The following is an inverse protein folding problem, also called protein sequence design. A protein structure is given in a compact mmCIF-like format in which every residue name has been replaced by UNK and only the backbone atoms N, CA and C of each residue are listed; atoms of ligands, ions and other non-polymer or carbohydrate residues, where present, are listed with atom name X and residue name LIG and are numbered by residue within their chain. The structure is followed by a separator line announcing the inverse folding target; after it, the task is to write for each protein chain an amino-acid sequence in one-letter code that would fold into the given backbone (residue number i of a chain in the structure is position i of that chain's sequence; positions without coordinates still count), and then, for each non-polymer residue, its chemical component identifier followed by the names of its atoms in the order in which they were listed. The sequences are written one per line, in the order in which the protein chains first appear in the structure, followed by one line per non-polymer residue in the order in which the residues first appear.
data_IF_112189683403
#
_entry.id   IF_112189683403
#
_cell.length_a   1.000
_cell.length_b   1.000
_cell.length_c   1.000
_cell.angle_alpha   90.00
_cell.angle_beta   90.00
_cell.angle_gamma   90.00
#
_symmetry.space_group_name_H-M   'P 1'
#
loop_
_entity.id
_entity.type
_entity.pdbx_description
1 polymer ?
#
# COMPACT_ATOMS: atom_id res chain seq x y z
N UNK A 1 30.92 13.26 16.37
CA UNK A 1 29.75 12.72 16.57
C UNK A 1 28.85 14.06 16.08
N UNK A 2 28.07 14.12 15.37
CA UNK A 2 27.31 15.16 14.91
C UNK A 2 25.85 14.82 14.90
N UNK A 3 25.41 15.03 15.52
CA UNK A 3 23.74 14.89 15.69
C UNK A 3 22.92 15.32 14.88
N UNK A 4 22.48 14.28 13.99
CA UNK A 4 21.42 15.11 12.89
C UNK A 4 20.24 15.28 13.34
N UNK A 5 19.77 16.71 14.09
CA UNK A 5 19.26 17.16 14.55
C UNK A 5 18.03 16.85 13.60
N UNK A 6 16.79 16.24 14.15
CA UNK A 6 15.90 15.90 13.01
C UNK A 6 14.97 17.14 12.24
N UNK A 7 14.57 17.38 10.93
CA UNK A 7 14.08 18.40 10.62
C UNK A 7 13.05 18.86 11.46
N UNK A 8 12.97 20.46 11.84
CA UNK A 8 12.11 20.84 12.34
C UNK A 8 10.63 21.03 11.99
N UNK A 9 9.72 19.93 12.01
CA UNK A 9 8.64 19.76 11.40
C UNK A 9 7.51 20.96 11.67
N UNK A 10 7.21 22.04 10.75
CA UNK A 10 6.24 23.01 10.49
C UNK A 10 5.11 22.44 11.59
N UNK A 11 4.31 23.32 12.18
CA UNK A 11 2.96 22.80 12.81
C UNK A 11 1.68 22.09 12.21
N UNK A 12 1.61 22.27 10.96
CA UNK A 12 0.88 21.69 9.96
C UNK A 12 1.39 20.22 9.90
N UNK A 13 2.75 20.52 9.58
CA UNK A 13 3.56 18.78 9.76
C UNK A 13 3.11 18.05 10.81
N UNK A 14 3.34 18.79 11.97
CA UNK A 14 3.15 18.20 13.31
C UNK A 14 1.90 17.51 13.31
N UNK A 15 0.55 18.47 12.80
CA UNK A 15 -0.39 17.92 12.64
C UNK A 15 -0.92 16.82 11.92
N UNK A 16 -0.41 16.48 10.43
CA UNK A 16 -0.56 15.42 10.08
C UNK A 16 0.29 14.48 10.58
N UNK A 17 1.56 14.28 10.59
CA UNK A 17 2.22 13.34 11.72
C UNK A 17 0.87 13.04 13.12
N UNK A 18 0.81 13.51 13.48
CA UNK A 18 -0.51 13.16 14.52
C UNK A 18 -1.43 11.93 13.95
N UNK A 19 -1.87 12.81 12.88
CA UNK A 19 -2.67 12.02 12.21
C UNK A 19 -2.46 10.41 10.83
N UNK A 20 -1.29 10.81 11.20
CA UNK A 20 -0.32 9.42 10.24
C UNK A 20 -0.45 8.01 11.75
N UNK A 21 -0.41 8.98 12.44
CA UNK A 21 -0.22 7.74 13.56
C UNK A 21 -1.57 6.68 13.61
N UNK A 22 -2.49 7.03 13.20
CA UNK A 22 -3.74 6.30 13.11
C UNK A 22 -3.58 4.99 11.94
N UNK A 23 -3.41 3.95 12.14
CA UNK A 23 -3.81 3.06 10.82
C UNK A 23 -4.69 1.53 11.12
N UNK A 24 -4.81 0.69 10.63
CA UNK A 24 -5.63 -0.32 10.56
C UNK A 24 -5.92 -1.09 11.65
N UNK A 25 -4.29 -1.28 12.78
CA UNK A 25 -4.38 -2.06 13.72
C UNK A 25 -4.31 -0.90 15.01
N UNK A 26 -4.25 0.63 14.92
CA UNK A 26 -3.85 1.40 15.64
C UNK A 26 -5.33 2.50 15.54
N UNK A 27 -6.59 1.88 15.37
CA UNK A 27 -7.81 3.15 14.84
C UNK A 27 -8.27 3.24 16.24
N UNK A 28 -7.88 3.17 17.36
CA UNK A 28 -7.94 4.28 18.59
C UNK A 28 -6.71 3.57 19.60
N UNK A 29 -6.26 5.24 19.57
CA UNK A 29 -5.15 5.33 20.30
C UNK A 29 -5.56 6.82 21.61
N UNK A 30 -5.07 6.07 22.79
CA UNK A 30 -4.36 7.29 23.87
C UNK A 30 -2.96 8.17 23.36
N UNK A 31 -3.42 9.32 23.60
CA UNK A 31 -2.94 10.52 23.61
C UNK A 31 -0.74 10.21 24.17
N UNK A 32 -0.57 9.34 25.03
CA UNK A 32 0.36 8.98 24.98
C UNK A 32 0.98 7.64 24.30
N UNK A 33 0.41 6.93 23.46
CA UNK A 33 0.85 6.33 22.14
C UNK A 33 0.57 6.90 21.17
N UNK A 34 -0.29 7.78 20.50
CA UNK A 34 0.23 9.01 19.63
C UNK A 34 1.41 9.88 19.67
N UNK A 35 1.52 10.37 21.24
CA UNK A 35 2.70 10.65 21.12
C UNK A 35 4.31 9.77 20.91
N UNK A 36 3.98 8.84 21.18
CA UNK A 36 5.41 8.10 21.01
C UNK A 36 5.31 7.70 19.57
N UNK A 37 4.06 7.37 18.86
CA UNK A 37 4.43 7.17 17.41
C UNK A 37 4.61 8.51 16.52
N UNK A 38 3.93 9.43 16.77
CA UNK A 38 4.49 10.76 16.53
C UNK A 38 5.94 10.99 16.22
N UNK A 39 6.10 10.27 17.27
CA UNK A 39 7.58 11.09 18.35
C UNK A 39 7.98 12.46 17.94
N UNK A 40 6.85 12.85 18.97
CA UNK A 40 6.28 14.46 19.26
C UNK A 40 6.59 14.61 20.85
N UNK A 41 6.63 15.70 21.45
CA UNK A 41 6.56 15.75 23.05
C UNK A 41 4.72 15.78 23.36
N UNK A 42 4.53 15.03 24.51
CA UNK A 42 3.28 14.92 24.94
C UNK A 42 2.30 16.39 24.80
N UNK A 43 3.47 17.19 25.18
CA UNK A 43 2.40 18.46 25.50
C UNK A 43 2.55 19.29 24.34
N UNK A 44 3.05 18.80 23.37
CA UNK A 44 2.85 19.36 22.03
C UNK A 44 1.74 18.18 21.31
N UNK A 45 1.86 17.13 21.27
CA UNK A 45 0.19 16.52 20.86
C UNK A 45 -0.89 16.36 22.00
N UNK A 46 -0.91 16.90 23.06
CA UNK A 46 -1.94 17.47 23.50
C UNK A 46 -2.52 18.87 23.29
N UNK A 47 -1.99 19.62 22.61
CA UNK A 47 -2.43 20.79 22.12
C UNK A 47 -2.89 20.48 20.62
N UNK A 48 -2.23 19.52 19.99
CA UNK A 48 -2.45 19.46 18.18
C UNK A 48 -3.73 18.49 18.40
N UNK A 49 -3.76 17.45 19.23
CA UNK A 49 -4.69 16.24 19.12
C UNK A 49 -6.23 17.26 19.68
N UNK A 50 -5.95 18.29 20.75
CA UNK A 50 -7.01 19.37 20.61
C UNK A 50 -7.47 20.17 19.82
N UNK A 51 -6.67 20.85 18.93
CA UNK A 51 -7.36 21.72 17.64
C UNK A 51 -7.75 20.82 16.94
N UNK A 52 -7.59 19.37 16.79
CA UNK A 52 -7.89 18.41 15.47
C UNK A 52 -9.30 17.99 16.24
N UNK A 53 -9.41 17.61 17.32
CA UNK A 53 -10.84 17.48 17.92
C UNK A 53 -11.79 18.64 17.86
N UNK A 54 -11.27 20.02 17.99
CA UNK A 54 -12.03 21.06 17.91
C UNK A 54 -12.87 21.23 16.53
N UNK A 55 -11.81 20.95 15.50
CA UNK A 55 -12.15 20.50 13.89
C UNK A 55 -12.71 19.68 13.37
N UNK A 56 -13.22 18.67 14.26
CA UNK A 56 -13.54 17.23 14.23
C UNK A 56 -12.66 16.50 13.00
N UNK A 57 -11.35 16.66 13.20
CA UNK A 57 -10.58 15.70 12.32
C UNK A 57 -10.00 14.69 12.74
N UNK A 58 -10.29 14.98 14.79
CA UNK A 58 -10.49 12.92 15.74
C UNK A 58 -11.60 13.49 16.38
N UNK A 59 -11.70 12.81 17.02
CA UNK A 59 -12.69 12.08 18.04
C UNK A 59 -12.61 11.60 19.34
N UNK A 60 -13.17 12.42 20.08
CA UNK A 60 -12.49 11.26 21.51
C UNK A 60 -13.35 10.37 21.82
N UNK A 61 -13.35 9.05 22.43
CA UNK A 61 -14.14 8.13 22.37
C UNK A 61 -14.73 8.27 24.08
N UNK A 62 -15.64 7.34 24.90
CA UNK A 62 -15.70 7.16 25.79
C UNK A 62 -14.85 6.78 27.21
N UNK A 63 -13.93 5.98 26.41
CA UNK A 63 -12.97 5.04 27.36
C UNK A 63 -11.55 6.21 27.12
N UNK A 64 -11.97 7.61 26.57
CA UNK A 64 -10.73 8.47 26.54
C UNK A 64 -9.53 8.60 25.16
N UNK A 65 -9.85 7.46 24.78
CA UNK A 65 -8.79 7.27 23.37
C UNK A 65 -9.65 8.07 22.10
N UNK A 66 -8.54 8.62 21.36
CA UNK A 66 -9.35 9.06 19.86
C UNK A 66 -9.15 8.14 19.16
N UNK A 67 -9.85 8.95 18.29
CA UNK A 67 -9.86 8.20 16.83
C UNK A 67 -10.23 9.08 15.34
N UNK A 68 -10.19 8.71 14.23
CA UNK A 68 -10.22 9.59 12.82
C UNK A 68 -11.72 10.32 12.68
N UNK A 69 -11.41 11.51 13.14
CA UNK A 69 -13.23 11.92 13.06
C UNK A 69 -13.66 12.07 11.53
N UNK A 70 -15.12 12.58 11.38
CA UNK A 70 -16.17 12.30 10.21
C UNK A 70 -15.32 13.42 9.33
N UNK A 71 -14.61 14.31 9.10
CA UNK A 71 -14.19 15.55 8.72
C UNK A 71 -12.90 14.78 7.47
N UNK A 72 -12.10 14.26 8.32
CA UNK A 72 -11.48 13.16 7.66
C UNK A 72 -11.55 12.60 6.66
N UNK A 73 -12.68 11.36 6.64
CA UNK A 73 -13.52 11.05 5.61
C UNK A 73 -13.88 11.25 4.91
N UNK A 74 -14.12 12.38 5.18
CA UNK A 74 -15.29 13.77 4.26
C UNK A 74 -14.43 14.17 3.45
N UNK A 75 -13.38 14.52 3.82
CA UNK A 75 -12.19 15.15 2.57
C UNK A 75 -11.57 13.77 1.69
N UNK A 76 -11.67 13.03 2.46
CA UNK A 76 -11.28 11.81 1.58
C UNK A 76 -11.76 11.14 0.46
N UNK A 77 -13.16 11.21 0.64
CA UNK A 77 -14.03 10.92 -0.33
C UNK A 77 -13.63 12.17 -1.70
N UNK A 78 -13.57 13.22 -1.44
CA UNK A 78 -13.36 14.29 -2.62
C UNK A 78 -11.64 13.84 -3.12
N UNK A 79 -10.80 13.10 -2.47
CA UNK A 79 -9.78 12.91 -2.87
C UNK A 79 -9.93 12.28 -4.59
N UNK A 80 -9.66 13.03 -5.82
CA UNK A 80 -9.80 11.93 -6.88
C UNK A 80 -8.70 11.13 -7.26
N UNK A 81 -7.54 10.78 -6.72
CA UNK A 81 -6.30 11.01 -7.13
C UNK A 81 -6.07 9.05 -7.67
N UNK A 82 -7.39 8.78 -6.94
CA UNK A 82 -7.08 6.87 -7.40
C UNK A 82 -8.61 6.62 -7.54
N UNK A 83 -9.35 7.54 -8.09
CA UNK A 83 -10.84 7.21 -8.19
C UNK A 83 -11.27 6.47 -9.86
N UNK A 84 -10.88 7.16 -10.22
CA UNK A 84 -10.62 6.94 -11.90
C UNK A 84 -10.00 5.45 -12.36
N UNK A 85 -8.76 5.38 -11.60
CA UNK A 85 -7.84 4.27 -11.28
C UNK A 85 -9.38 2.91 -11.25
N UNK A 86 -9.05 3.03 -9.91
CA UNK A 86 -10.45 2.39 -8.73
C UNK A 86 -11.59 2.03 -10.12
N UNK A 87 -12.64 3.11 -10.61
CA UNK A 87 -13.35 2.80 -11.35
C UNK A 87 -12.93 2.11 -12.81
N UNK A 88 -12.09 2.10 -13.49
CA UNK A 88 -11.91 1.42 -14.80
C UNK A 88 -11.05 0.27 -14.23
N UNK A 89 -10.19 -0.40 -12.97
CA UNK A 89 -9.61 -1.27 -12.51
C UNK A 89 -10.86 -2.79 -12.10
N UNK A 90 -11.96 -1.93 -11.22
CA UNK A 90 -12.80 -2.64 -10.57
C UNK A 90 -13.87 -4.03 -11.28
N UNK A 91 -14.25 -3.39 -13.19
CA UNK A 91 -14.76 -4.71 -13.15
C UNK A 91 -13.82 -5.68 -13.68
N UNK A 92 -12.24 -5.47 -14.13
CA UNK A 92 -11.69 -6.63 -14.45
C UNK A 92 -11.05 -7.41 -12.46
N UNK A 93 -11.14 -6.99 -11.90
CA UNK A 93 -10.94 -7.34 -10.63
C UNK A 93 -12.06 -8.11 -10.13
N UNK A 94 -13.52 -7.88 -10.54
CA UNK A 94 -14.85 -8.81 -10.00
C UNK A 94 -14.46 -10.05 -10.94
N UNK A 95 -14.36 -9.83 -12.15
CA UNK A 95 -14.42 -10.83 -13.36
C UNK A 95 -13.29 -12.16 -12.72
N UNK A 96 -12.06 -11.61 -12.25
CA UNK A 96 -11.31 -12.63 -11.72
C UNK A 96 -11.66 -13.16 -10.00
N UNK A 97 -11.94 -12.21 -9.48
CA UNK A 97 -12.57 -12.80 -7.96
C UNK A 97 -13.34 -13.55 -8.32
N UNK A 98 -14.68 -13.60 -8.75
CA UNK A 98 -15.94 -14.41 -9.58
C UNK A 98 -15.30 -16.19 -9.67
N UNK A 99 -14.66 -16.12 -10.33
CA UNK A 99 -13.89 -17.02 -11.18
C UNK A 99 -13.16 -18.11 -9.97
N UNK A 100 -12.16 -17.27 -9.35
CA UNK A 100 -11.48 -17.57 -8.29
C UNK A 100 -11.69 -17.59 -6.81
N UNK A 101 -12.29 -16.86 -6.44
CA UNK A 101 -13.03 -16.58 -4.64
C UNK A 101 -11.68 -16.27 -4.26
N UNK A 102 -10.16 -16.04 -4.53
CA UNK A 102 -9.48 -15.01 -3.60
C UNK A 102 -9.28 -13.65 -3.83
N UNK A 103 -8.54 -12.82 -2.91
CA UNK A 103 -8.74 -11.85 -2.61
C UNK A 103 -7.89 -10.91 -4.17
N UNK A 104 -8.29 -9.64 -4.89
CA UNK A 104 -8.16 -8.93 -5.87
C UNK A 104 -7.11 -7.36 -4.88
N UNK A 105 -6.48 -6.93 -5.23
CA UNK A 105 -5.85 -5.60 -4.86
C UNK A 105 -5.09 -5.05 -6.44
N UNK A 106 -5.01 -3.87 -6.33
CA UNK A 106 -4.35 -2.69 -6.91
C UNK A 106 -3.94 -1.85 -5.94
N UNK A 107 -2.53 -1.54 -6.54
CA UNK A 107 -1.58 -0.62 -5.70
C UNK A 107 -1.05 0.13 -6.84
N UNK A 108 -0.22 1.14 -6.01
CA UNK A 108 0.60 2.30 -6.65
C UNK A 108 1.53 2.63 -5.60
N UNK A 109 2.85 3.08 -6.68
CA UNK A 109 3.92 3.54 -5.56
C UNK A 109 3.45 4.45 -4.57
N UNK A 110 3.77 4.51 -3.37
CA UNK A 110 3.85 5.55 -2.89
C UNK A 110 5.19 6.12 -1.64
N UNK A 111 5.86 6.67 -2.16
CA UNK A 111 7.11 6.93 -1.70
C UNK A 111 8.11 5.31 -1.83
N UNK A 112 8.24 5.13 -0.45
CA UNK A 112 9.06 3.69 -0.07
C UNK A 112 7.99 2.73 0.15
N UNK A 113 6.92 2.52 -0.04
CA UNK A 113 5.84 1.96 0.40
C UNK A 113 4.94 1.54 -1.08
N UNK A 114 4.37 0.59 -1.59
CA UNK A 114 2.98 0.44 -2.07
C UNK A 114 1.86 1.20 -1.30
N UNK A 115 0.52 1.45 -2.07
CA UNK A 115 -0.70 1.90 -1.00
C UNK A 115 -2.09 1.06 -2.01
N UNK A 116 -2.31 0.16 -1.05
CA UNK A 116 -3.35 -0.53 -1.78
C UNK A 116 -4.31 0.71 -2.22
N UNK A 117 -5.16 0.47 -3.28
CA UNK A 117 -6.01 1.75 -4.04
C UNK A 117 -7.48 1.00 -3.71
N UNK A 118 -7.40 -0.23 -4.36
CA UNK A 118 -8.55 -1.21 -4.04
C UNK A 118 -8.56 -2.37 -4.07
N UNK A 119 -9.66 -3.00 -3.14
CA UNK A 119 -9.31 -4.97 -2.89
C UNK A 119 -10.84 -5.05 -3.08
N UNK A 120 -10.68 -6.85 -3.25
CA UNK A 120 -12.22 -7.17 -3.61
C UNK A 120 -11.87 -8.51 -2.39
N UNK A 121 -12.50 -8.83 -1.68
CA UNK A 121 -12.21 -10.15 -0.93
C UNK A 121 -13.51 -10.29 -0.34
N UNK A 122 -13.77 -11.71 -0.04
CA UNK A 122 -15.17 -12.31 0.21
C UNK A 122 -14.69 -12.94 1.95
N UNK A 123 -15.53 -13.56 2.62
CA UNK A 123 -15.47 -14.13 3.64
C UNK A 123 -14.21 -14.94 3.88
N UNK A 124 -13.84 -15.64 2.91
CA UNK A 124 -12.87 -16.71 3.09
C UNK A 124 -10.98 -16.47 3.01
N UNK A 125 -11.10 -14.97 3.12
CA UNK A 125 -10.12 -14.25 2.78
C UNK A 125 -9.13 -14.39 4.31
N UNK A 126 -8.01 -14.73 4.45
CA UNK A 126 -7.01 -14.23 5.96
C UNK A 126 -8.01 -12.95 6.39
N UNK A 127 -7.35 -12.62 7.29
CA UNK A 127 -7.66 -11.11 7.91
C UNK A 127 -5.87 -10.45 7.41
N UNK A 128 -6.52 -10.30 6.23
CA UNK A 128 -5.10 -9.43 5.63
C UNK A 128 -4.72 -8.59 5.86
N UNK A 129 -3.49 -7.81 6.23
CA UNK A 129 -3.46 -6.60 6.44
C UNK A 129 -3.47 -5.92 5.69
N UNK A 130 -3.97 -5.90 4.24
CA UNK A 130 -4.04 -5.31 3.04
C UNK A 130 -6.05 -4.77 3.09
N UNK A 131 -6.30 -3.60 3.22
CA UNK A 131 -7.33 -2.83 3.07
C UNK A 131 -6.91 -1.59 2.20
N UNK A 132 -7.94 -0.82 1.77
CA UNK A 132 -7.92 0.33 0.54
C UNK A 132 -7.36 1.55 1.75
N UNK A 133 -6.38 2.03 1.26
CA UNK A 133 -5.38 2.93 2.14
C UNK A 133 -4.27 2.48 2.79
N UNK A 134 -4.55 1.47 2.94
CA UNK A 134 -3.12 0.33 3.73
C UNK A 134 -1.73 0.71 2.71
N UNK A 135 -0.77 1.45 3.86
CA UNK A 135 0.52 1.39 2.69
C UNK A 135 1.68 0.12 3.24
N UNK A 136 1.88 -0.38 2.27
CA UNK A 136 2.91 -2.08 2.76
C UNK A 136 3.95 -1.95 1.88
N UNK A 137 4.83 -2.71 2.70
CA UNK A 137 6.74 -2.96 2.34
C UNK A 137 6.12 -3.70 1.19
N UNK A 138 7.38 -2.93 0.32
CA UNK A 138 7.75 -3.21 -1.59
C UNK A 138 8.41 -4.62 -2.08
N UNK A 139 9.44 -5.26 -0.59
CA UNK A 139 9.74 -6.06 -0.76
C UNK A 139 9.41 -7.15 -0.25
N UNK A 140 8.21 -7.20 0.43
CA UNK A 140 7.58 -8.46 1.39
C UNK A 140 6.46 -8.89 0.42
N UNK A 141 5.89 -7.84 -0.46
CA UNK A 141 4.17 -7.68 -1.39
C UNK A 141 4.84 -8.50 -2.84
N UNK A 142 3.83 -8.91 -3.22
CA UNK A 142 3.66 -9.30 -4.66
C UNK A 142 3.64 -8.04 -5.86
N UNK A 143 2.67 -6.96 -5.23
CA UNK A 143 2.20 -5.98 -5.68
C UNK A 143 3.44 -5.11 -5.63
N UNK A 144 3.72 -5.03 -4.50
CA UNK A 144 5.35 -4.08 -4.23
C UNK A 144 6.71 -4.48 -5.02
N UNK A 145 6.71 -5.60 -5.35
CA UNK A 145 7.60 -6.49 -5.44
C UNK A 145 7.52 -6.06 -7.34
N UNK A 146 6.71 -5.96 -7.86
CA UNK A 146 6.53 -5.96 -9.13
C UNK A 146 6.65 -3.64 -9.55
N UNK A 147 6.08 -3.26 -8.43
CA UNK A 147 6.37 -1.98 -8.35
C UNK A 147 7.92 -1.50 -7.99
N UNK A 148 8.34 -2.04 -7.44
CA UNK A 148 10.15 -2.04 -7.42
C UNK A 148 10.75 -2.53 -8.27
N UNK A 149 10.34 -3.44 -8.87
CA UNK A 149 11.22 -3.84 -10.07
C UNK A 149 11.29 -3.59 -10.99
N UNK A 150 10.26 -2.29 -11.26
CA UNK A 150 9.96 -1.26 -12.52
C UNK A 150 10.11 -0.09 -12.08
N UNK A 151 10.81 0.28 -10.60
CA UNK A 151 11.11 0.81 -10.34
C UNK A 151 12.38 2.04 -10.75
N UNK A 152 13.03 3.05 -10.36
CA UNK A 152 13.99 3.47 -10.80
C UNK A 152 15.40 3.04 -9.93
N UNK A 153 16.41 3.37 -9.98
CA UNK A 153 17.62 2.57 -9.05
C UNK A 153 17.18 3.23 -7.95
N UNK A 154 17.16 4.68 -7.37
CA UNK A 154 17.15 5.01 -6.40
C UNK A 154 15.86 4.58 -5.39
N UNK A 155 15.06 4.56 -5.99
CA UNK A 155 14.15 3.81 -5.32
C UNK A 155 14.62 2.80 -4.65
N UNK A 156 15.19 1.41 -5.50
CA UNK A 156 15.35 0.48 -5.34
C UNK A 156 16.49 0.11 -4.23
N UNK A 157 17.42 1.29 -4.44
CA UNK A 157 18.60 1.66 -3.25
C UNK A 157 18.24 1.69 -1.89
N UNK A 158 17.36 2.45 -2.38
CA UNK A 158 16.49 3.27 -0.72
C UNK A 158 16.17 1.64 -0.04
N UNK A 159 15.19 0.88 -0.73
CA UNK A 159 14.43 -0.46 -0.09
C UNK A 159 15.55 -1.50 -0.15
N UNK A 160 16.19 -1.64 -0.99
CA UNK A 160 17.44 -2.60 -0.39
C UNK A 160 18.07 -2.16 0.84
N UNK A 161 18.63 -0.47 0.90
CA UNK A 161 19.22 -0.34 2.44
C UNK A 161 18.17 -0.97 3.83
N UNK A 162 17.13 -0.49 3.55
CA UNK A 162 16.33 -1.42 5.12
C UNK A 162 15.18 -2.24 4.52
N UNK A 163 15.53 -3.54 4.69
CA UNK A 163 14.68 -4.85 4.47
C UNK A 163 14.45 -5.51 5.86
N UNK A 164 12.68 -4.98 6.31
CA UNK A 164 12.17 -4.77 7.35
C UNK A 164 11.79 -6.78 7.32
N UNK A 165 11.83 -7.41 8.41
CA UNK A 165 11.40 -8.96 8.88
C UNK A 165 9.82 -8.76 9.22
N UNK A 166 9.07 -9.69 8.43
CA UNK A 166 7.63 -9.37 9.03
C UNK A 166 7.45 -10.94 9.65
N UNK A 167 7.87 -11.98 8.35
CA UNK A 167 7.58 -13.22 9.22
C UNK A 167 9.34 -14.04 8.94
N UNK A 168 9.36 -15.53 9.18
CA UNK A 168 10.80 -16.18 8.87
C UNK A 168 10.70 -16.33 7.49
N UNK A 169 9.76 -16.17 6.50
CA UNK A 169 9.81 -16.41 4.98
C UNK A 169 9.91 -14.64 4.31
N UNK A 170 10.58 -13.73 5.29
CA UNK A 170 10.63 -12.54 4.31
C UNK A 170 12.19 -12.32 3.74
N UNK A 171 12.77 -11.82 2.43
CA UNK A 171 13.92 -12.00 2.03
C UNK A 171 14.19 -10.61 2.80
N UNK A 172 15.32 -10.77 3.12
CA UNK A 172 15.70 -9.61 4.14
C UNK A 172 17.33 -9.32 2.96
N UNK A 173 18.27 -10.68 2.36
CA UNK A 173 18.95 -10.39 1.60
C UNK A 173 19.00 -9.15 0.21
N UNK A 174 20.04 -8.40 0.37
CA UNK A 174 19.28 -7.52 -0.75
C UNK A 174 19.80 -8.03 -1.82
N UNK A 175 20.76 -9.26 -2.25
CA UNK A 175 21.07 -9.55 -3.12
C UNK A 175 20.38 -10.77 -3.50
N UNK A 176 19.56 -11.61 -2.43
CA UNK A 176 18.39 -12.44 -3.48
C UNK A 176 17.49 -11.70 -3.85
N UNK A 177 16.77 -10.52 -3.17
CA UNK A 177 16.06 -9.73 -3.90
C UNK A 177 15.98 -9.07 -4.98
N UNK A 178 17.45 -8.30 -5.19
CA UNK A 178 18.23 -7.83 -6.27
C UNK A 178 17.41 -9.33 -7.59
N UNK A 179 18.28 -9.74 -7.13
CA UNK A 179 18.10 -11.28 -8.54
C UNK A 179 16.49 -11.09 -8.80
N UNK A 180 15.56 -11.68 -7.76
CA UNK A 180 14.62 -11.52 -8.33
C UNK A 180 13.82 -10.47 -8.78
N UNK A 181 13.67 -9.28 -8.41
CA UNK A 181 13.44 -7.67 -9.36
C UNK A 181 13.90 -8.22 -10.71
N UNK A 182 15.10 -8.94 -10.95
CA UNK A 182 15.64 -8.73 -12.57
C UNK A 182 14.70 -9.92 -12.97
N UNK A 183 14.45 -11.16 -12.44
CA UNK A 183 13.52 -12.10 -12.39
C UNK A 183 12.16 -11.71 -12.82
N UNK A 184 11.46 -10.57 -12.23
CA UNK A 184 10.23 -10.38 -11.93
C UNK A 184 10.31 -9.30 -13.13
N UNK A 185 11.34 -8.20 -13.69
CA UNK A 185 11.17 -7.70 -14.65
C UNK A 185 10.60 -8.23 -16.14
N UNK A 186 11.83 -9.87 -16.51
CA UNK A 186 11.65 -10.92 -17.71
C UNK A 186 10.60 -11.35 -17.34
N UNK A 187 10.01 -12.01 -16.65
CA UNK A 187 9.03 -12.93 -16.43
C UNK A 187 7.36 -11.95 -16.15
N UNK A 188 7.15 -11.28 -16.20
CA UNK A 188 6.13 -10.03 -16.09
C UNK A 188 5.26 -10.55 -15.09
N UNK A 189 5.45 -10.59 -14.15
CA UNK A 189 5.05 -11.21 -12.62
C UNK A 189 5.80 -11.05 -11.22
N UNK A 190 5.46 -11.11 -10.43
CA UNK A 190 6.12 -11.59 -9.07
C UNK A 190 4.98 -12.23 -8.19
N UNK A 191 5.82 -13.46 -7.60
CA UNK A 191 4.96 -14.17 -6.59
C UNK A 191 5.66 -13.84 -4.93
N UNK A 192 5.14 -13.71 -4.28
CA UNK A 192 5.18 -13.75 -3.05
C UNK A 192 5.01 -15.51 -2.02
N UNK A 193 5.82 -16.09 -1.18
CA UNK A 193 5.47 -16.98 -0.03
C UNK A 193 5.04 -16.70 1.02
N UNK A 194 3.93 -15.92 1.79
CA UNK A 194 4.25 -15.54 3.71
C UNK A 194 5.52 -14.55 4.12
N UNK A 195 5.56 -13.72 3.13
CA UNK A 195 6.71 -13.16 3.24
C UNK A 195 5.99 -11.77 4.28
N UNK A 196 4.73 -11.46 3.55
CA UNK A 196 4.73 -10.20 4.44
C UNK A 196 3.83 -10.32 6.03
N UNK A 197 3.09 -11.73 5.69
CA UNK A 197 2.08 -12.42 6.88
C UNK A 197 2.07 -14.07 6.60
N UNK A 198 2.16 -14.77 7.87
CA UNK A 198 2.21 -16.00 7.37
C UNK A 198 0.71 -16.60 6.93
N UNK A 199 0.71 -17.84 6.16
CA UNK A 199 -0.70 -18.25 5.33
C UNK A 199 -1.01 -17.66 4.30
N UNK A 200 -0.34 -16.46 3.79
CA UNK A 200 -0.82 -16.02 2.91
C UNK A 200 0.34 -15.96 1.55
N UNK A 201 -0.28 -16.72 0.59
CA UNK A 201 0.31 -16.16 -0.93
C UNK A 201 -0.16 -15.45 -1.84
N UNK A 202 0.76 -14.53 -2.81
CA UNK A 202 -0.02 -13.87 -3.49
C UNK A 202 0.65 -13.74 -5.34
N UNK A 203 0.35 -13.49 -6.00
CA UNK A 203 0.81 -13.05 -7.80
C UNK A 203 0.60 -11.95 -7.72
N UNK A 204 1.72 -11.30 -8.36
CA UNK A 204 0.77 -9.83 -8.99
C UNK A 204 1.61 -9.51 -10.61
N UNK A 205 1.28 -8.84 -11.03
CA UNK A 205 1.34 -8.40 -12.50
C UNK A 205 1.52 -6.99 -12.75
N UNK A 206 2.50 -6.43 -13.76
CA UNK A 206 2.36 -4.60 -13.46
C UNK A 206 1.13 -4.41 -14.76
N UNK A 207 0.86 -3.30 -14.29
CA UNK A 207 -0.68 -2.39 -15.28
C UNK A 207 0.86 -1.20 -16.00
N UNK A 208 0.37 -1.35 -16.77
CA UNK A 208 1.51 -0.57 -17.68
C UNK A 208 0.63 0.39 -17.99
N UNK A 209 0.73 2.07 -18.17
CA UNK A 209 1.25 3.36 -18.94
C UNK A 209 1.21 3.89 -19.98
N UNK A 210 0.67 4.71 -21.13
CA UNK A 210 1.69 4.63 -21.98
C UNK A 210 3.17 4.87 -22.24
N UNK A 211 3.63 4.56 -23.36
CA UNK A 211 4.74 4.20 -22.88
C UNK A 211 5.52 3.05 -22.85
N UNK A 212 4.84 1.87 -21.58
CA UNK A 212 4.96 0.81 -21.52
C UNK A 212 5.75 1.18 -19.67
N UNK A 213 5.47 2.18 -19.04
CA UNK A 213 6.41 2.30 -17.94
C UNK A 213 4.76 1.87 -16.91
N UNK A 214 5.38 1.21 -15.97
CA UNK A 214 4.78 0.55 -14.79
C UNK A 214 3.87 1.65 -13.82
N UNK A 215 2.78 1.86 -13.91
CA UNK A 215 1.90 3.18 -13.17
C UNK A 215 0.87 1.90 -12.02
N UNK A 216 1.00 1.09 -11.61
CA UNK A 216 -0.09 0.67 -11.09
C UNK A 216 1.17 -1.28 -10.62
N UNK A 217 -0.07 -1.96 -9.87
CA UNK A 217 0.51 -3.48 -9.83
C UNK A 217 -1.12 -3.96 -9.38
N UNK A 218 -1.53 -4.97 -10.46
CA UNK A 218 -2.76 -5.72 -10.22
C UNK A 218 -2.05 -7.10 -9.50
N UNK A 219 -2.90 -7.50 -8.02
CA UNK A 219 -2.77 -8.51 -7.31
C UNK A 219 -3.84 -9.31 -6.91
N UNK A 220 -3.42 -10.43 -6.57
CA UNK A 220 -4.18 -11.74 -6.21
C UNK A 220 -3.60 -12.32 -5.03
N UNK A 221 -4.31 -12.66 -3.97
CA UNK A 221 -3.80 -13.00 -2.20
C UNK A 221 -4.98 -14.39 -2.08
N UNK A 222 -4.34 -15.43 -1.80
CA UNK A 222 -4.70 -16.42 -1.64
C UNK A 222 -4.08 -17.27 0.11
N UNK A 223 -4.91 -17.30 0.52
CA UNK A 223 -4.90 -18.91 1.62
C UNK A 223 -3.28 -19.25 1.50
N UNK A 224 -1.95 -19.98 1.98
CA UNK A 224 -1.02 -20.91 1.60
C UNK A 224 -1.86 -22.51 2.01
N UNK A 225 -2.62 -22.40 1.65
CA UNK A 225 -3.76 -23.82 1.46
C UNK A 225 -2.89 -25.33 1.14
N UNK A 226 -1.74 -25.06 0.14
CA UNK A 226 -1.27 -26.04 -0.68
C UNK A 226 -1.85 -25.63 -2.04
N UNK A 227 -2.54 -25.32 -2.80
CA UNK A 227 -2.58 -24.52 -4.04
C UNK A 227 -1.90 -24.34 -4.76
N UNK A 228 -1.62 -24.58 -5.78
CA UNK A 228 -0.60 -23.92 -6.72
C UNK A 228 -1.19 -22.63 -7.09
N UNK A 229 -1.20 -21.55 -6.76
CA UNK A 229 -1.30 -20.34 -7.50
C UNK A 229 -0.61 -19.50 -8.64
N UNK A 230 1.01 -20.48 -8.99
CA UNK A 230 1.14 -20.40 -10.34
C UNK A 230 0.20 -20.32 -11.25
N UNK A 231 -0.64 -21.43 -11.18
CA UNK A 231 -1.84 -22.01 -12.58
C UNK A 231 -2.40 -20.56 -12.46
N UNK A 232 -2.51 -19.56 -11.76
CA UNK A 232 -3.14 -18.07 -12.02
C UNK A 232 -2.05 -17.33 -12.62
N UNK A 233 -1.25 -17.43 -12.86
CA UNK A 233 0.06 -16.42 -13.49
C UNK A 233 -0.75 -16.24 -15.11
N UNK A 234 -1.15 -17.18 -16.11
CA UNK A 234 -1.82 -16.48 -17.43
C UNK A 234 -3.01 -15.67 -17.25
N UNK A 235 -3.67 -16.16 -16.26
CA UNK A 235 -4.93 -14.99 -16.03
C UNK A 235 -5.26 -14.00 -15.77
N UNK A 236 -3.46 -13.89 -14.85
CA UNK A 236 -3.38 -12.67 -14.22
C UNK A 236 -2.52 -12.12 -15.10
N UNK A 237 -1.59 -12.35 -15.97
CA UNK A 237 -1.02 -11.95 -17.05
C UNK A 237 -1.63 -11.24 -18.48
N UNK A 238 -3.00 -12.13 -18.52
CA UNK A 238 -4.27 -11.35 -19.46
C UNK A 238 -4.84 -10.26 -19.04
N UNK A 239 -5.36 -10.47 -18.12
CA UNK A 239 -6.10 -9.49 -17.31
C UNK A 239 -5.53 -7.96 -16.84
N UNK A 240 -3.95 -8.07 -16.45
CA UNK A 240 -3.50 -7.04 -16.13
C UNK A 240 -2.92 -6.68 -17.72
N UNK A 241 -3.06 -7.47 -18.92
CA UNK A 241 -2.32 -6.57 -20.24
C UNK A 241 -3.89 -5.56 -20.83
N UNK A 242 -5.15 -6.48 -20.61
CA UNK A 242 -6.53 -5.89 -20.77
C UNK A 242 -6.50 -4.61 -20.04
N UNK A 243 -6.50 -4.55 -18.89
CA UNK A 243 -6.65 -3.22 -18.12
C UNK A 243 -5.77 -2.29 -18.24
N UNK A 244 -4.49 -2.63 -18.76
CA UNK A 244 -3.64 -1.64 -18.97
C UNK A 244 -3.34 -0.96 -20.37
N UNK A 245 -4.31 -1.34 -21.31
CA UNK A 245 -4.63 -0.57 -22.49
C UNK A 245 -6.10 0.05 -22.11
N UNK A 246 -6.58 -0.38 -21.13
CA UNK A 246 -8.27 0.54 -20.92
C UNK A 246 -7.37 1.88 -20.01
N UNK A 247 -6.80 1.78 -19.15
CA UNK A 247 -6.01 2.88 -18.13
C UNK A 247 -5.41 3.89 -19.19
N UNK A 248 -4.96 3.13 -20.38
CA UNK A 248 -4.11 4.25 -21.32
C UNK A 248 -5.58 4.66 -22.22
N UNK A 249 -6.51 4.10 -22.53
CA UNK A 249 -7.88 4.46 -23.60
C UNK A 249 -8.16 5.33 -23.07
N UNK A 250 -8.68 5.40 -21.13
CA UNK A 250 -9.05 6.25 -20.32
C UNK A 250 -8.09 7.37 -19.85
N UNK A 251 -7.04 7.45 -20.42
CA UNK A 251 -6.55 8.58 -20.36
C UNK A 251 -5.40 9.07 -18.71
N UNK A 252 -5.25 7.52 -18.32
CA UNK A 252 -4.63 7.05 -17.05
C UNK A 252 -3.53 6.86 -17.00
N UNK A 253 -3.14 6.94 -18.10
CA UNK A 253 -1.64 5.95 -18.55
C UNK A 253 -0.54 7.03 -18.09
N UNK A 254 -0.39 7.81 -17.66
CA UNK A 254 0.74 8.55 -16.74
C UNK A 254 1.17 8.50 -15.44
N UNK A 255 2.12 8.05 -15.09
CA UNK A 255 2.55 7.59 -14.29
C UNK A 255 2.55 8.86 -12.65
N UNK A 256 2.99 10.23 -13.59
CA UNK A 256 2.86 11.32 -13.12
C UNK A 256 1.00 11.61 -12.54
N UNK A 257 -0.01 11.53 -12.87
CA UNK A 257 -1.10 11.28 -12.40
C UNK A 257 -1.05 10.61 -11.66
N UNK A 258 -0.76 9.33 -11.33
CA UNK A 258 -1.28 8.48 -9.93
C UNK A 258 0.19 8.60 -8.84
N UNK A 259 1.28 9.67 -8.92
CA UNK A 259 1.79 9.77 -8.18
C UNK A 259 1.76 11.30 -7.72
N UNK A 260 0.66 11.81 -7.67
CA UNK A 260 0.74 13.15 -7.54
C UNK A 260 0.19 13.41 -6.34
N UNK A 261 0.58 12.86 -5.25
CA UNK A 261 0.74 12.79 -3.98
C UNK A 261 1.82 12.86 -3.15
N UNK A 262 2.67 13.33 -3.48
CA UNK A 262 3.62 13.89 -2.41
C UNK A 262 3.93 15.10 -2.83
#
# INVERSE_FOLDING_TARGET
MTEKSAPTRTVTGRALAVLDTFDAKHRRQSLASIARRAELPLTTVHRLVHELENQNALVRGSDGDYEIGSKIWRLGLLASVHSELREVALPYMEDVYQLHNDAMQIAVLDGLRCLIVERIAGSRTLEVISKPGSRLALHATGVGKVLLAHGDAELQKAVLNSLDRYTDQTITDPGVLETQLKTIKVQGFAKTQEELAEGAVSIAVPLRGKGGNVIAALGIVAPSDGRDLGKLVPVMQVTGAALSRKLVEAGLGDAARLQASN
#
